data_IF_353603161154
#
_entry.id   IF_353603161154
#
_cell.length_a   1.000
_cell.length_b   1.000
_cell.length_c   1.000
_cell.angle_alpha   90.00
_cell.angle_beta   90.00
_cell.angle_gamma   90.00
#
_symmetry.space_group_name_H-M   'P 1'
#
loop_
_entity.id
_entity.type
_entity.pdbx_description
1 polymer ?
#
# COMPACT_ATOMS: atom_id res chain seq x y z
N UNK A 1 -5.50 -11.76 10.08
CA UNK A 1 -3.92 -11.28 9.81
C UNK A 1 -3.29 -10.26 10.48
N UNK A 2 -2.04 -10.78 11.07
CA UNK A 2 -1.27 -10.19 12.08
C UNK A 2 -0.26 -9.72 10.68
N UNK A 3 -0.75 -7.97 10.16
CA UNK A 3 0.19 -7.66 9.15
C UNK A 3 0.51 -5.96 10.32
N UNK A 4 1.81 -6.10 9.96
CA UNK A 4 2.14 -4.94 10.83
C UNK A 4 1.41 -3.62 9.47
N UNK A 5 1.68 -2.16 10.13
CA UNK A 5 1.23 -0.79 9.66
C UNK A 5 2.71 -0.31 9.55
N UNK A 6 2.95 0.19 8.24
CA UNK A 6 4.11 1.14 9.15
C UNK A 6 3.96 2.40 8.63
N UNK A 7 4.40 3.46 9.44
CA UNK A 7 3.52 4.71 8.69
C UNK A 7 5.00 5.26 8.33
N UNK A 8 5.15 5.49 6.62
CA UNK A 8 6.15 6.20 5.94
C UNK A 8 5.30 7.01 5.38
N UNK A 9 5.71 8.64 6.19
CA UNK A 9 5.16 9.80 4.82
C UNK A 9 5.94 10.50 4.46
N UNK A 10 5.72 11.22 3.30
CA UNK A 10 6.30 12.18 2.11
C UNK A 10 7.17 13.51 3.29
N UNK A 11 6.65 13.95 4.01
CA UNK A 11 6.92 14.92 5.15
C UNK A 11 6.96 14.89 6.55
N UNK A 12 7.73 14.15 6.63
CA UNK A 12 7.88 13.40 8.33
C UNK A 12 8.76 14.35 9.24
N UNK A 13 8.06 15.22 9.75
CA UNK A 13 8.01 15.78 10.72
C UNK A 13 8.18 15.60 11.92
N UNK A 14 8.64 15.16 12.98
CA UNK A 14 8.69 14.96 14.73
C UNK A 14 7.21 15.19 15.10
N UNK A 15 6.37 16.28 15.13
CA UNK A 15 5.39 16.40 15.08
C UNK A 15 4.06 15.73 14.43
N UNK A 16 4.18 15.70 12.71
CA UNK A 16 3.08 14.88 12.20
C UNK A 16 3.32 13.27 12.50
N UNK A 17 4.91 12.98 12.89
CA UNK A 17 4.66 11.82 12.87
C UNK A 17 4.11 11.17 14.28
N UNK A 18 4.17 11.91 15.56
CA UNK A 18 4.00 11.97 16.68
C UNK A 18 2.21 11.95 16.82
N UNK A 19 1.36 12.47 16.04
CA UNK A 19 -0.05 13.03 16.10
C UNK A 19 -0.59 11.69 15.06
N UNK A 20 0.40 11.09 14.39
CA UNK A 20 -0.64 10.12 13.26
C UNK A 20 -0.59 9.07 14.06
N UNK A 21 1.01 8.83 14.52
CA UNK A 21 1.63 7.37 15.84
C UNK A 21 0.48 7.35 16.59
N UNK A 22 0.16 8.17 17.53
CA UNK A 22 -0.59 8.68 18.60
C UNK A 22 -2.23 8.26 18.23
N UNK A 23 -2.47 8.94 17.08
CA UNK A 23 -4.04 8.53 16.43
C UNK A 23 -3.95 6.74 15.95
N UNK A 24 -3.00 6.18 15.55
CA UNK A 24 -3.13 5.09 14.87
C UNK A 24 -3.38 3.95 16.33
N UNK A 25 -2.38 4.26 17.24
CA UNK A 25 -1.93 3.82 19.17
C UNK A 25 -3.68 3.78 19.22
N UNK A 26 -4.35 5.19 19.58
CA UNK A 26 -5.61 5.20 19.63
C UNK A 26 -6.64 4.40 19.53
N UNK A 27 -6.85 4.23 17.79
CA UNK A 27 -7.43 3.21 17.10
C UNK A 27 -7.47 2.23 17.59
N UNK A 28 -5.94 1.19 17.47
CA UNK A 28 -5.78 0.33 18.07
C UNK A 28 -6.12 -0.30 19.34
N UNK A 29 -5.92 0.41 20.31
CA UNK A 29 -6.42 0.71 21.80
C UNK A 29 -7.74 0.41 21.36
N UNK A 30 -9.03 1.67 21.24
CA UNK A 30 -10.24 1.48 21.11
C UNK A 30 -10.77 0.37 20.51
N UNK A 31 -10.00 -0.42 20.03
CA UNK A 31 -11.10 -1.44 19.00
C UNK A 31 -10.11 -2.85 19.36
N UNK A 32 -9.11 -2.75 20.50
CA UNK A 32 -8.77 -4.20 20.37
C UNK A 32 -8.06 -4.94 19.40
N UNK A 33 -7.35 -4.30 18.87
CA UNK A 33 -6.75 -5.06 17.78
C UNK A 33 -5.30 -5.21 17.91
N UNK A 34 -5.11 -6.50 17.31
CA UNK A 34 -3.84 -7.01 17.25
C UNK A 34 -2.85 -6.56 16.18
N UNK A 35 -2.26 -5.36 15.94
CA UNK A 35 -1.60 -5.19 14.92
C UNK A 35 -0.32 -4.33 15.43
N UNK A 36 0.92 -4.71 14.95
CA UNK A 36 2.07 -3.78 14.91
C UNK A 36 1.92 -2.74 14.02
N UNK A 37 2.43 -1.69 15.17
CA UNK A 37 2.80 0.01 14.00
C UNK A 37 4.34 0.45 14.21
N UNK A 38 4.63 0.17 13.38
CA UNK A 38 6.00 0.57 12.76
C UNK A 38 6.19 2.13 12.31
N UNK A 39 7.51 2.73 12.30
CA UNK A 39 7.79 3.87 11.29
C UNK A 39 8.14 4.35 12.25
N UNK A 40 7.92 4.84 13.96
CA UNK A 40 8.18 5.81 14.69
C UNK A 40 10.20 5.71 14.55
N UNK A 41 10.90 5.04 14.47
CA UNK A 41 12.16 4.75 14.82
C UNK A 41 12.60 3.75 13.61
N UNK A 42 12.85 4.25 12.28
CA UNK A 42 12.91 3.27 11.00
C UNK A 42 14.68 3.28 11.14
N UNK A 43 14.95 2.23 11.27
CA UNK A 43 16.42 1.13 11.21
C UNK A 43 17.02 0.86 10.09
N UNK A 44 16.32 1.27 8.49
CA UNK A 44 16.75 0.90 7.36
C UNK A 44 16.29 2.14 6.45
N UNK A 45 16.60 1.54 4.98
CA UNK A 45 16.29 2.73 3.93
C UNK A 45 16.09 1.89 2.42
N UNK A 46 14.77 2.34 1.57
CA UNK A 46 14.57 1.53 0.25
C UNK A 46 15.39 2.44 -0.51
N UNK A 47 16.36 1.92 -0.95
CA UNK A 47 17.88 1.88 -1.87
C UNK A 47 17.09 2.70 -2.89
N UNK A 48 17.33 3.74 -3.63
CA UNK A 48 17.10 4.58 -4.91
C UNK A 48 15.84 5.35 -4.69
N UNK A 49 15.87 5.75 -3.01
CA UNK A 49 14.99 6.89 -2.60
C UNK A 49 15.57 7.76 -1.60
N UNK A 50 15.45 9.38 -1.78
CA UNK A 50 16.09 10.73 -1.58
C UNK A 50 15.16 10.70 -0.39
N UNK A 51 15.91 11.46 0.56
CA UNK A 51 15.07 12.15 2.00
C UNK A 51 14.31 11.09 2.78
N UNK A 52 13.67 11.86 3.80
CA UNK A 52 12.65 10.72 4.94
C UNK A 52 12.20 10.03 4.32
N UNK A 53 11.25 10.21 3.43
CA UNK A 53 10.72 8.88 2.45
C UNK A 53 11.53 7.51 2.37
N UNK A 54 12.47 7.61 2.47
CA UNK A 54 13.21 6.20 2.11
C UNK A 54 13.57 5.31 3.41
N UNK A 55 13.64 6.31 4.31
CA UNK A 55 13.64 5.63 5.75
C UNK A 55 12.32 4.97 6.15
N UNK A 56 12.38 3.53 6.24
CA UNK A 56 11.77 2.46 6.87
C UNK A 56 12.49 1.37 8.17
N UNK A 57 11.35 0.42 8.73
CA UNK A 57 11.50 -0.59 9.34
C UNK A 57 12.26 -1.65 8.88
N UNK A 58 13.10 -2.46 9.02
CA UNK A 58 13.63 -3.65 8.93
C UNK A 58 12.77 -4.84 8.55
N UNK A 59 12.19 -4.78 10.11
CA UNK A 59 10.45 -5.43 9.95
C UNK A 59 9.72 -5.62 9.54
N UNK A 60 9.60 -4.14 8.73
CA UNK A 60 8.37 -3.80 8.54
C UNK A 60 8.60 -3.32 6.83
N UNK A 61 8.89 -2.42 6.00
CA UNK A 61 8.78 -2.44 4.66
C UNK A 61 9.86 -3.19 4.22
N UNK A 62 11.19 -3.09 4.43
CA UNK A 62 12.63 -3.56 4.15
C UNK A 62 12.22 -5.13 4.01
N UNK A 63 11.91 -6.23 4.86
CA UNK A 63 12.56 -7.14 4.83
C UNK A 63 10.60 -8.13 4.24
N UNK A 64 9.83 -7.15 3.99
CA UNK A 64 8.04 -8.05 3.56
C UNK A 64 8.25 -7.98 2.12
N UNK A 65 7.89 -9.26 1.62
CA UNK A 65 7.63 -9.61 0.48
C UNK A 65 6.75 -8.80 -0.48
N UNK A 66 5.94 -8.64 0.48
CA UNK A 66 4.15 -8.26 -0.66
C UNK A 66 3.82 -7.12 0.57
N UNK A 67 3.99 -5.56 -0.22
CA UNK A 67 3.43 -4.26 0.73
C UNK A 67 2.31 -4.02 -0.48
N UNK A 68 1.24 -3.21 0.85
CA UNK A 68 -0.38 -2.76 0.12
C UNK A 68 0.06 -1.35 0.23
N UNK A 69 0.26 -0.64 -0.36
CA UNK A 69 0.37 1.08 -0.33
C UNK A 69 -1.05 1.70 -0.80
N UNK A 70 -2.06 1.91 0.10
CA UNK A 70 -3.16 2.52 0.30
C UNK A 70 -3.28 4.08 -0.50
N UNK A 71 -1.65 4.64 0.23
CA UNK A 71 -2.24 5.68 -0.71
C UNK A 71 -0.10 6.58 -1.16
N UNK A 72 -0.59 7.24 -2.54
CA UNK A 72 -0.12 7.19 -3.48
C UNK A 72 1.45 7.98 -3.16
N UNK A 73 2.14 6.96 -3.30
CA UNK A 73 4.03 7.78 -3.89
C UNK A 73 4.70 6.74 -5.35
N UNK A 74 4.66 7.09 -6.09
CA UNK A 74 4.92 6.41 -7.81
C UNK A 74 6.52 6.01 -7.27
N UNK A 75 7.07 6.76 -6.96
CA UNK A 75 8.73 6.75 -6.82
C UNK A 75 8.77 5.65 -5.82
N UNK A 76 8.52 5.56 -4.77
CA UNK A 76 8.40 4.63 -3.93
C UNK A 76 7.68 3.06 -4.56
N UNK A 77 6.75 3.22 -4.79
CA UNK A 77 6.33 1.78 -5.90
C UNK A 77 7.52 1.45 -6.47
N UNK A 78 7.71 2.26 -7.52
CA UNK A 78 9.09 1.84 -8.00
C UNK A 78 10.20 1.39 -7.65
N UNK A 79 10.73 2.22 -6.62
CA UNK A 79 11.98 1.45 -5.87
C UNK A 79 11.83 0.19 -5.07
N UNK A 80 10.32 -0.02 -4.00
CA UNK A 80 10.14 -1.15 -3.97
C UNK A 80 9.90 -2.40 -4.91
N UNK A 81 9.31 -2.26 -5.78
CA UNK A 81 9.14 -3.12 -7.33
C UNK A 81 10.77 -3.44 -7.99
N UNK A 82 11.75 -2.48 -7.67
CA UNK A 82 12.92 -2.79 -7.76
C UNK A 82 14.02 -3.56 -6.89
N UNK A 83 13.42 -3.72 -5.50
CA UNK A 83 13.88 -4.47 -4.71
C UNK A 83 13.27 -6.01 -4.75
N UNK A 84 12.32 -6.27 -5.96
CA UNK A 84 12.19 -7.46 -6.04
C UNK A 84 10.65 -7.69 -4.88
N UNK A 85 10.44 -7.05 -4.45
CA UNK A 85 8.52 -6.74 -3.95
C UNK A 85 7.70 -6.73 -4.51
N UNK A 86 6.65 -7.61 -3.98
CA UNK A 86 5.19 -7.34 -4.69
C UNK A 86 4.18 -6.12 -4.39
N UNK A 87 4.20 -5.54 -4.75
CA UNK A 87 3.59 -4.03 -4.64
C UNK A 87 1.96 -3.92 -4.75
N UNK A 88 1.12 -3.87 -4.36
CA UNK A 88 -0.19 -3.93 -4.41
C UNK A 88 -0.78 -2.15 -3.89
N UNK A 89 -0.94 -1.88 -5.12
CA UNK A 89 -1.38 -0.08 -4.91
C UNK A 89 -3.03 0.01 -4.98
N UNK A 90 -3.63 0.52 -4.46
CA UNK A 90 -4.89 1.35 -4.29
C UNK A 90 -4.98 2.52 -4.70
N UNK A 91 -5.19 3.02 -6.20
CA UNK A 91 -5.60 4.27 -6.80
C UNK A 91 -6.64 4.22 -7.58
N UNK A 92 -7.06 5.59 -7.34
CA UNK A 92 -8.52 5.80 -8.06
C UNK A 92 -7.86 5.96 -9.62
N UNK A 93 -6.71 6.50 -9.96
CA UNK A 93 -6.41 7.16 -11.31
C UNK A 93 -5.73 6.00 -11.79
N UNK A 94 -6.08 5.57 -12.43
CA UNK A 94 -5.24 4.22 -13.74
C UNK A 94 -4.20 4.69 -14.62
N UNK A 95 -3.65 5.89 -14.67
CA UNK A 95 -2.98 6.34 -15.39
C UNK A 95 -2.09 6.87 -14.39
N UNK A 96 -2.27 7.06 -12.58
CA UNK A 96 -1.23 7.72 -11.97
C UNK A 96 0.28 6.89 -12.42
N UNK A 97 1.49 6.98 -11.94
CA UNK A 97 2.56 6.50 -11.79
C UNK A 97 2.63 5.88 -10.69
N UNK A 98 2.01 5.79 -9.58
CA UNK A 98 1.73 4.91 -8.73
C UNK A 98 1.14 3.34 -9.04
N UNK A 99 0.01 3.63 -9.88
CA UNK A 99 -0.69 2.77 -10.24
C UNK A 99 0.50 1.83 -11.09
N UNK A 100 0.92 2.42 -12.03
CA UNK A 100 2.00 1.84 -13.30
C UNK A 100 2.81 1.23 -12.69
N UNK A 101 3.37 1.64 -11.76
CA UNK A 101 4.90 1.32 -11.17
C UNK A 101 4.36 0.41 -10.03
N UNK A 102 2.75 -0.25 -9.80
CA UNK A 102 2.50 -1.50 -8.72
C UNK A 102 2.87 -2.54 -10.01
N UNK A 103 2.86 -3.40 -8.82
CA UNK A 103 3.06 -5.28 -9.19
C UNK A 103 1.33 -5.58 -9.64
N UNK A 104 0.51 -5.00 -8.51
CA UNK A 104 -0.92 -5.28 -8.44
C UNK A 104 -1.66 -3.96 -8.43
N UNK A 105 -2.61 -3.55 -9.18
CA UNK A 105 -3.27 -2.10 -9.04
C UNK A 105 -4.83 -2.77 -8.74
N UNK A 106 -5.32 -1.78 -7.59
CA UNK A 106 -6.71 -2.12 -7.57
C UNK A 106 -7.43 -0.49 -7.69
N UNK A 107 -8.14 -0.21 -9.01
CA UNK A 107 -8.79 0.69 -9.25
C UNK A 107 -9.93 1.11 -8.63
N UNK A 108 -9.89 1.66 -7.47
CA UNK A 108 -11.20 1.45 -6.46
C UNK A 108 -10.61 2.98 -5.14
N UNK A 109 -11.56 3.14 -4.10
CA UNK A 109 -11.42 3.92 -3.20
C UNK A 109 -11.03 3.40 -2.37
N UNK A 110 -10.64 3.84 -1.41
CA UNK A 110 -9.83 3.63 -0.37
C UNK A 110 -10.74 2.43 0.49
N UNK A 111 -12.04 3.07 1.11
CA UNK A 111 -12.56 2.53 2.19
C UNK A 111 -13.63 1.66 2.04
N UNK A 112 -13.59 1.49 0.88
CA UNK A 112 -14.44 0.24 -0.14
C UNK A 112 -13.53 -1.00 -0.56
N UNK A 113 -12.39 -0.56 -1.12
CA UNK A 113 -11.17 -1.49 -0.90
C UNK A 113 -11.09 -2.48 0.30
N UNK A 114 -11.31 -1.55 1.80
CA UNK A 114 -10.87 -2.33 3.10
C UNK A 114 -11.96 -2.92 3.23
N UNK A 115 -12.86 -2.54 3.01
CA UNK A 115 -14.08 -3.20 3.26
C UNK A 115 -14.26 -4.38 2.29
N UNK A 116 -13.92 -4.00 1.12
CA UNK A 116 -14.29 -5.55 0.57
C UNK A 116 -13.23 -6.65 0.81
N UNK A 117 -11.70 -6.43 1.23
CA UNK A 117 -11.01 -6.94 1.50
C UNK A 117 -11.02 -7.68 2.89
N UNK A 118 -11.52 -6.88 3.61
CA UNK A 118 -12.20 -7.93 4.77
C UNK A 118 -13.35 -8.45 4.84
N UNK A 119 -14.50 -8.39 4.08
CA UNK A 119 -15.47 -9.61 3.83
C UNK A 119 -14.87 -10.62 3.04
N UNK A 120 -13.85 -10.62 2.15
CA UNK A 120 -13.08 -11.49 1.36
C UNK A 120 -12.02 -12.62 2.12
N UNK A 121 -11.63 -11.79 3.12
CA UNK A 121 -10.47 -12.53 4.16
C UNK A 121 -11.90 -13.40 5.34
N UNK A 122 -12.60 -13.11 5.64
CA UNK A 122 -13.72 -13.47 6.44
C UNK A 122 -14.00 -14.76 5.51
N UNK A 123 -14.22 -14.24 4.21
CA UNK A 123 -15.16 -15.45 3.55
C UNK A 123 -14.15 -16.69 2.89
N UNK A 124 -13.22 -16.74 3.11
CA UNK A 124 -12.29 -18.16 2.88
C UNK A 124 -12.01 -18.16 1.22
N UNK A 125 -12.18 -17.20 0.63
CA UNK A 125 -12.11 -17.33 -0.80
C UNK A 125 -10.70 -18.07 -1.43
N UNK A 126 -11.11 -19.15 -2.22
CA UNK A 126 -10.15 -19.98 -2.87
C UNK A 126 -8.98 -19.13 -3.27
N UNK A 127 -7.84 -19.80 -2.46
CA UNK A 127 -6.51 -19.06 -3.08
C UNK A 127 -6.49 -19.41 -4.12
N UNK A 128 -6.68 -19.21 -5.48
CA UNK A 128 -5.70 -19.43 -6.67
C UNK A 128 -5.39 -18.56 -7.14
N UNK A 129 -3.57 -18.94 -7.10
CA UNK A 129 -3.33 -17.60 -7.82
C UNK A 129 -3.36 -17.29 -9.18
N UNK A 130 -3.32 -16.36 -9.69
CA UNK A 130 -3.34 -15.67 -10.64
C UNK A 130 -1.54 -15.21 -11.13
N UNK A 131 -1.84 -16.69 -12.26
CA UNK A 131 -0.48 -16.49 -12.65
C UNK A 131 0.12 -15.67 -13.54
N UNK A 132 -1.06 -15.32 -14.50
CA UNK A 132 -1.53 -14.44 -15.55
C UNK A 132 -2.09 -13.24 -15.15
N UNK A 133 -1.96 -12.43 -13.91
CA UNK A 133 -1.62 -11.09 -13.94
C UNK A 133 -1.11 -10.20 -14.82
N UNK A 134 -1.46 -9.38 -15.36
CA UNK A 134 -0.50 -8.43 -16.35
C UNK A 134 -1.39 -7.03 -15.78
N UNK A 135 -1.34 -5.65 -14.89
CA UNK A 135 -1.23 -4.98 -14.19
C UNK A 135 -1.68 -3.79 -15.71
N UNK A 136 -1.01 -3.55 -16.45
CA UNK A 136 -0.72 -3.11 -17.48
C UNK A 136 -2.32 -3.18 -17.93
N UNK A 137 -2.31 -4.63 -18.69
CA UNK A 137 -4.00 -4.87 -19.36
C UNK A 137 -4.86 -5.03 -18.69
N UNK A 138 -4.89 -4.96 -16.91
CA UNK A 138 -5.98 -4.50 -16.19
C UNK A 138 -6.29 -2.81 -16.08
N UNK A 139 -5.10 -2.02 -16.10
CA UNK A 139 -4.90 -0.58 -15.86
C UNK A 139 -6.18 0.11 -17.45
N UNK A 140 -5.28 -0.95 -18.48
CA UNK A 140 -6.53 -0.31 -19.69
C UNK A 140 -7.62 -0.54 -19.25
N UNK A 141 -7.90 -1.54 -19.15
CA UNK A 141 -9.53 -2.19 -18.96
C UNK A 141 -10.12 -1.27 -18.60
N UNK A 142 -9.50 -1.13 -17.15
CA UNK A 142 -10.07 0.23 -16.49
C UNK A 142 -10.21 1.45 -17.13
N UNK A 143 -9.28 2.14 -18.13
CA UNK A 143 -9.75 3.18 -18.77
C UNK A 143 -10.71 2.74 -19.68
N UNK A 144 -10.96 2.09 -20.06
CA UNK A 144 -11.89 1.29 -21.40
C UNK A 144 -13.36 1.94 -20.61
N UNK A 145 -12.86 0.99 -19.50
CA UNK A 145 -14.86 1.19 -19.24
C UNK A 145 -15.31 3.00 -18.64
N UNK A 146 -14.18 3.46 -18.26
CA UNK A 146 -14.00 4.63 -18.10
C UNK A 146 -14.73 5.53 -19.15
N UNK A 147 -14.04 5.55 -20.16
CA UNK A 147 -14.22 6.04 -21.41
C UNK A 147 -15.68 5.95 -22.39
N UNK A 148 -16.27 4.23 -22.23
CA UNK A 148 -17.39 4.07 -22.33
C UNK A 148 -18.41 4.34 -21.34
N UNK A 149 -18.37 5.03 -20.36
CA UNK A 149 -19.53 5.27 -19.65
C UNK A 149 -19.74 6.82 -19.74
N UNK A 150 -18.57 7.29 -20.69
CA UNK A 150 -18.71 9.03 -20.43
C UNK A 150 -19.31 9.39 -22.23
N UNK A 151 -19.62 7.81 -23.09
CA UNK A 151 -20.38 8.17 -24.20
C UNK A 151 -21.90 7.52 -24.28
#
# INVERSE_FOLDING_TARGET
>A
LQIPVEVNIFYRTPERMSALLSHLYKIKDDNDLDVEILGENPDAKIPGLEGPRANCCKNGIYDSDVILVPLEDGDRCEALVAMGKTVLVIDLNPLSRSARMGSVTIVDELSRVAKNLLTGSMQKIARVPRLDYDNDQHLQAAINHITSTLS
#
